data_IF_017539209943
#
_entry.id   IF_017539209943
#
_cell.length_a   1.000
_cell.length_b   1.000
_cell.length_c   1.000
_cell.angle_alpha   90.00
_cell.angle_beta   90.00
_cell.angle_gamma   90.00
#
_symmetry.space_group_name_H-M   'P 1'
#
loop_
_entity.id
_entity.type
_entity.pdbx_description
1 polymer ?
#
# COMPACT_ATOMS: atom_id res chain seq x y z
N UNK A 1 1.65 -30.36 67.27
CA UNK A 1 2.41 -29.49 65.88
C UNK A 1 2.50 -29.95 64.69
N UNK A 2 1.45 -29.74 63.82
CA UNK A 2 1.82 -29.87 62.24
C UNK A 2 2.10 -28.86 61.47
N UNK A 3 3.49 -28.82 60.74
CA UNK A 3 4.03 -27.77 60.49
C UNK A 3 3.14 -27.97 58.47
N UNK A 4 2.24 -27.12 58.25
CA UNK A 4 2.01 -27.23 56.80
C UNK A 4 2.66 -26.52 55.82
N UNK A 5 3.44 -27.35 54.96
CA UNK A 5 4.67 -26.44 54.36
C UNK A 5 3.44 -26.29 52.58
N UNK A 6 3.39 -25.22 52.23
CA UNK A 6 3.11 -24.75 51.07
C UNK A 6 3.86 -24.54 50.18
N UNK A 7 3.75 -25.61 49.02
CA UNK A 7 4.98 -25.19 48.05
C UNK A 7 3.88 -24.17 46.99
N UNK A 8 4.45 -22.90 46.49
CA UNK A 8 3.80 -22.07 46.10
C UNK A 8 4.73 -22.39 44.14
N UNK A 9 3.93 -23.14 44.09
CA UNK A 9 4.18 -23.87 42.53
C UNK A 9 4.24 -22.13 41.81
N UNK A 10 5.35 -21.62 40.95
CA UNK A 10 5.36 -20.14 40.03
C UNK A 10 5.50 -20.78 38.69
N UNK A 11 4.42 -20.56 38.19
CA UNK A 11 4.28 -21.54 36.69
C UNK A 11 4.51 -20.12 35.90
N UNK A 12 5.77 -20.35 35.62
CA UNK A 12 6.81 -18.89 34.52
C UNK A 12 6.19 -19.40 33.37
N UNK A 13 4.79 -18.44 32.28
CA UNK A 13 4.50 -18.90 31.35
C UNK A 13 5.30 -17.91 30.77
N UNK A 14 6.06 -18.70 29.73
CA UNK A 14 7.08 -18.03 28.70
C UNK A 14 6.22 -17.57 27.70
N UNK A 15 6.00 -16.31 27.33
CA UNK A 15 5.19 -15.86 26.43
C UNK A 15 6.38 -15.89 25.33
N UNK A 16 6.32 -16.51 24.55
CA UNK A 16 6.57 -16.55 22.86
C UNK A 16 5.75 -15.32 22.59
N UNK A 17 6.41 -14.08 22.56
CA UNK A 17 6.00 -12.69 22.05
C UNK A 17 6.16 -12.80 20.64
N UNK A 18 5.04 -12.93 19.75
CA UNK A 18 5.18 -13.22 18.43
C UNK A 18 6.30 -11.98 17.43
N UNK A 19 6.76 -12.24 16.69
CA UNK A 19 7.32 -10.72 16.10
C UNK A 19 6.22 -9.57 15.42
N UNK A 20 6.45 -8.49 16.15
CA UNK A 20 5.31 -7.53 15.26
C UNK A 20 5.59 -7.24 13.54
N UNK A 21 4.28 -7.57 13.02
CA UNK A 21 3.90 -7.26 11.98
C UNK A 21 4.28 -5.97 11.38
N UNK A 22 5.29 -6.27 10.57
CA UNK A 22 6.04 -5.02 9.96
C UNK A 22 5.31 -3.93 8.64
N UNK A 23 5.24 -2.92 9.00
CA UNK A 23 4.71 -1.68 8.04
C UNK A 23 5.62 -0.77 7.69
N UNK A 24 6.02 -0.83 5.72
CA UNK A 24 6.92 -0.36 5.24
C UNK A 24 7.03 0.83 4.93
N UNK A 25 7.22 2.00 5.25
CA UNK A 25 6.62 3.20 5.23
C UNK A 25 8.34 3.78 4.23
N UNK A 26 7.63 4.03 2.72
CA UNK A 26 8.63 4.40 1.78
C UNK A 26 8.25 5.43 1.22
N UNK A 27 9.47 6.22 1.13
CA UNK A 27 9.10 8.23 1.09
C UNK A 27 10.31 8.71 -0.08
N UNK A 28 9.76 9.31 -0.63
CA UNK A 28 11.42 10.29 -1.45
C UNK A 28 11.78 10.88 -0.87
N UNK A 29 13.33 11.65 -0.99
CA UNK A 29 13.67 12.36 0.12
C UNK A 29 13.30 14.20 -0.05
N UNK A 30 13.27 14.35 -1.09
CA UNK A 30 12.42 15.70 -1.56
C UNK A 30 10.87 15.72 -0.41
N UNK A 31 10.06 14.62 -0.21
CA UNK A 31 8.73 14.84 0.55
C UNK A 31 9.21 14.59 1.47
N UNK A 32 10.24 13.45 1.79
CA UNK A 32 10.65 13.54 3.69
C UNK A 32 11.17 14.91 3.99
N UNK A 33 11.82 15.72 3.44
CA UNK A 33 12.68 16.89 3.93
C UNK A 33 11.92 17.69 4.12
N UNK A 34 10.52 17.73 3.43
CA UNK A 34 9.04 18.85 3.48
C UNK A 34 7.95 18.63 4.60
N UNK A 35 8.35 17.31 4.97
CA UNK A 35 7.50 16.48 5.69
C UNK A 35 7.55 15.72 7.16
N UNK A 36 8.93 15.76 7.34
CA UNK A 36 9.90 15.03 8.16
C UNK A 36 8.75 14.68 9.61
N UNK A 37 8.71 15.98 10.11
CA UNK A 37 8.25 15.78 11.34
C UNK A 37 6.33 15.23 11.25
N UNK A 38 5.57 15.13 10.04
CA UNK A 38 4.29 14.27 10.27
C UNK A 38 4.68 13.29 9.77
N UNK A 39 5.63 12.83 8.96
CA UNK A 39 5.75 11.28 8.62
C UNK A 39 6.46 10.76 9.81
N UNK A 40 7.07 11.57 10.81
CA UNK A 40 7.91 10.46 12.13
C UNK A 40 6.63 10.50 13.14
N UNK A 41 5.55 11.28 12.76
CA UNK A 41 4.50 11.84 13.62
C UNK A 41 3.35 10.20 13.37
N UNK A 42 3.33 10.23 11.73
CA UNK A 42 2.52 8.81 11.56
C UNK A 42 3.50 7.62 11.78
N UNK A 43 4.33 7.12 11.35
CA UNK A 43 5.30 6.15 12.04
C UNK A 43 5.28 6.06 13.12
N UNK A 44 5.21 6.54 14.24
CA UNK A 44 4.88 6.70 16.03
C UNK A 44 3.66 6.20 16.08
N UNK A 45 2.48 6.65 15.61
CA UNK A 45 1.34 6.40 15.40
C UNK A 45 0.97 4.84 15.29
N UNK A 46 1.98 4.12 14.25
CA UNK A 46 1.51 3.05 14.02
C UNK A 46 2.17 1.89 14.95
N UNK A 47 3.43 2.08 15.06
CA UNK A 47 4.37 1.59 16.29
C UNK A 47 3.10 1.63 17.48
N UNK A 48 2.58 2.74 18.12
CA UNK A 48 1.51 2.73 18.93
C UNK A 48 0.20 2.14 18.75
N UNK A 49 -0.04 1.61 17.59
CA UNK A 49 -1.11 0.92 17.22
C UNK A 49 -0.53 -0.85 17.04
N UNK A 50 0.80 -0.90 17.66
CA UNK A 50 0.95 -2.10 17.89
C UNK A 50 2.00 -3.23 16.72
N UNK A 51 2.69 -1.84 15.66
CA UNK A 51 2.86 -2.80 13.99
C UNK A 51 4.81 -2.14 14.27
N UNK A 52 5.51 -2.78 13.64
CA UNK A 52 7.03 -1.97 13.72
C UNK A 52 7.10 -1.54 12.57
N UNK A 53 7.43 -0.58 12.58
CA UNK A 53 7.88 0.14 11.34
C UNK A 53 9.35 0.17 10.62
N UNK A 54 9.66 -0.19 9.41
CA UNK A 54 10.41 -0.08 8.53
C UNK A 54 10.12 1.32 7.56
N UNK A 55 11.15 2.75 7.82
CA UNK A 55 11.19 4.05 7.49
C UNK A 55 12.29 3.65 6.31
N UNK A 56 11.83 3.77 4.74
CA UNK A 56 13.28 3.56 4.02
C UNK A 56 13.00 5.72 3.06
N UNK A 57 13.55 5.95 3.06
CA UNK A 57 13.84 7.56 2.57
C UNK A 57 14.64 7.61 1.42
N UNK A 58 14.80 7.80 0.55
CA UNK A 58 15.42 7.19 -0.12
C UNK A 58 15.41 8.28 -1.44
N UNK A 59 16.18 8.18 -2.84
CA UNK A 59 15.79 8.90 -4.23
C UNK A 59 15.26 7.60 -5.07
N UNK A 60 14.03 7.31 -5.08
CA UNK A 60 13.59 5.96 -5.64
C UNK A 60 13.62 6.34 -7.25
N UNK A 61 14.76 5.85 -8.15
CA UNK A 61 15.31 5.92 -9.70
C UNK A 61 14.14 4.73 -10.15
N UNK A 62 13.65 3.55 -10.41
CA UNK A 62 12.67 2.66 -10.27
C UNK A 62 11.79 1.64 -9.43
N UNK A 63 10.65 1.27 -10.24
CA UNK A 63 10.03 0.44 -9.58
C UNK A 63 10.79 -0.78 -8.78
N UNK A 64 11.74 -1.47 -9.40
CA UNK A 64 12.97 -2.09 -8.51
C UNK A 64 13.37 -1.56 -7.70
N UNK A 65 13.64 -0.92 -7.58
CA UNK A 65 14.56 -0.53 -6.11
C UNK A 65 13.37 -0.07 -4.93
N UNK A 66 12.41 0.01 -5.30
CA UNK A 66 11.35 -0.24 -4.42
C UNK A 66 11.36 -1.28 -3.78
N UNK A 67 11.07 -2.66 -5.68
CA UNK A 67 10.40 -3.65 -4.47
C UNK A 67 11.41 -4.57 -3.76
N UNK A 68 13.16 -4.18 -4.34
CA UNK A 68 14.15 -4.95 -3.49
C UNK A 68 14.02 -4.65 -2.10
N UNK A 69 13.54 -3.26 -1.72
CA UNK A 69 13.49 -2.94 -0.23
C UNK A 69 12.54 -4.16 0.34
N UNK A 70 11.34 -3.94 -0.14
CA UNK A 70 9.84 -4.29 0.58
C UNK A 70 10.11 -6.07 0.54
N UNK A 71 10.69 -6.75 -0.47
CA UNK A 71 11.09 -7.96 -0.43
C UNK A 71 12.32 -8.20 0.70
N UNK A 72 13.17 -7.15 0.82
CA UNK A 72 13.97 -6.94 2.07
C UNK A 72 13.34 -6.72 3.38
N UNK A 73 12.18 -6.41 3.61
CA UNK A 73 11.63 -6.14 4.94
C UNK A 73 11.15 -7.61 5.35
N UNK A 74 11.70 -7.95 6.78
CA UNK A 74 11.40 -8.59 6.89
C UNK A 74 9.76 -8.57 8.11
N UNK A 75 9.07 -9.97 7.59
CA UNK A 75 7.35 -9.77 8.76
C UNK A 75 6.80 -8.95 8.78
N UNK A 76 6.64 -8.35 6.31
CA UNK A 76 5.93 -7.16 6.19
C UNK A 76 4.29 -7.72 5.88
N UNK A 77 3.86 -6.88 6.43
CA UNK A 77 1.91 -6.43 6.66
C UNK A 77 1.44 -5.77 5.62
N UNK A 78 1.97 -4.70 5.56
CA UNK A 78 1.71 -3.98 4.53
C UNK A 78 3.12 -2.47 4.13
N UNK A 79 2.51 -2.10 2.73
CA UNK A 79 3.19 -1.08 2.52
C UNK A 79 2.70 0.14 2.33
N UNK A 80 3.52 1.66 2.74
CA UNK A 80 2.89 2.84 2.52
C UNK A 80 3.83 3.76 1.32
N UNK A 81 3.66 4.09 0.51
CA UNK A 81 4.16 5.28 -0.22
C UNK A 81 3.92 5.84 0.10
N UNK A 82 4.85 7.02 0.20
CA UNK A 82 4.45 8.56 0.64
C UNK A 82 5.18 9.49 -0.70
N UNK A 83 4.40 10.15 -1.56
CA UNK A 83 5.05 11.34 -1.89
C UNK A 83 5.13 10.91 -3.51
N UNK A 84 6.33 11.05 -4.09
CA UNK A 84 6.47 11.06 -5.57
C UNK A 84 7.14 9.76 -5.46
N UNK A 85 6.89 7.98 -5.12
CA UNK A 85 7.12 6.60 -5.32
C UNK A 85 6.59 6.52 -6.83
N UNK A 86 8.01 6.13 -7.60
CA UNK A 86 7.72 5.42 -8.93
C UNK A 86 6.18 4.50 -9.14
N UNK A 87 5.45 4.63 -10.07
CA UNK A 87 4.29 4.46 -10.15
C UNK A 87 4.23 3.01 -11.57
N UNK A 88 4.31 1.64 -11.42
CA UNK A 88 4.06 1.06 -12.40
C UNK A 88 2.96 1.37 -12.97
N UNK A 89 2.96 1.09 -14.01
CA UNK A 89 1.66 1.28 -15.63
C UNK A 89 1.92 0.17 -16.00
N UNK A 90 0.71 -1.02 -16.14
CA UNK A 90 0.77 -2.08 -16.32
C UNK A 90 -0.29 -2.49 -17.51
N UNK A 91 0.43 -2.78 -18.58
CA UNK A 91 -0.29 -3.13 -19.66
C UNK A 91 -0.92 -5.18 -19.98
N UNK A 92 -1.09 -5.51 -20.68
CA UNK A 92 -1.80 -7.01 -20.81
C UNK A 92 -2.21 -7.87 -19.75
N UNK A 93 -2.58 -6.81 -18.85
CA UNK A 93 -3.16 -7.67 -17.47
C UNK A 93 -5.10 -6.89 -17.63
N UNK A 94 -5.65 -6.87 -18.62
CA UNK A 94 -6.66 -6.28 -18.41
C UNK A 94 -7.63 -7.08 -18.00
N UNK A 95 -7.56 -8.30 -18.38
CA UNK A 95 -8.60 -9.57 -18.07
C UNK A 95 -8.50 -9.54 -15.99
N UNK A 96 -7.71 -9.18 -15.46
CA UNK A 96 -7.08 -8.76 -13.89
C UNK A 96 -8.03 -7.80 -13.59
N UNK A 97 -8.55 -6.45 -14.53
CA UNK A 97 -9.33 -5.38 -14.53
C UNK A 97 -10.98 -5.85 -14.20
N UNK A 98 -11.47 -4.86 -13.82
CA UNK A 98 -13.06 -4.98 -13.93
C UNK A 98 -13.35 -4.28 -14.95
N UNK A 99 -13.07 -3.16 -14.76
CA UNK A 99 -13.80 -1.92 -16.30
C UNK A 99 -12.85 -1.40 -17.39
N UNK A 100 -11.67 -1.94 -17.33
CA UNK A 100 -10.64 -1.39 -18.23
C UNK A 100 -10.15 -2.58 -19.44
N UNK A 101 -11.12 -2.46 -20.75
CA UNK A 101 -11.30 -3.34 -21.22
C UNK A 101 -10.93 -2.56 -22.79
N UNK A 102 -9.61 -2.20 -22.79
CA UNK A 102 -9.03 -1.08 -24.26
C UNK A 102 -8.12 -1.77 -25.12
N UNK A 103 -8.42 -1.44 -26.32
CA UNK A 103 -7.24 -2.20 -27.13
C UNK A 103 -6.17 -1.26 -27.23
N UNK A 104 -5.61 -2.14 -26.72
CA UNK A 104 -3.72 -1.80 -26.92
C UNK A 104 -3.20 -1.63 -27.84
N UNK A 105 -3.62 -2.13 -29.03
CA UNK A 105 -2.88 -2.36 -30.43
C UNK A 105 -3.56 -0.82 -31.19
N UNK A 106 -4.77 0.08 -30.78
CA UNK A 106 -5.22 0.58 -31.82
C UNK A 106 -5.03 2.03 -31.15
N UNK A 107 -4.54 2.38 -30.07
CA UNK A 107 -4.18 3.29 -29.20
C UNK A 107 -2.20 3.67 -28.81
N UNK A 108 -2.06 4.71 -29.10
CA UNK A 108 -0.45 4.56 -29.31
C UNK A 108 0.00 5.49 -27.94
N UNK A 109 -0.77 6.18 -26.91
CA UNK A 109 -0.56 6.72 -25.99
C UNK A 109 -0.90 5.60 -25.16
N UNK A 110 0.66 5.42 -24.39
CA UNK A 110 0.85 4.35 -23.37
C UNK A 110 -0.13 4.76 -21.99
N UNK A 111 -0.04 5.97 -21.53
CA UNK A 111 -0.31 6.42 -20.15
C UNK A 111 -2.19 6.05 -20.45
N UNK A 112 -2.99 6.01 -21.35
CA UNK A 112 -4.04 5.85 -21.78
C UNK A 112 -4.57 4.08 -21.45
N UNK A 113 -3.39 3.36 -22.38
CA UNK A 113 -3.97 2.10 -22.10
C UNK A 113 -3.42 1.45 -21.43
N UNK A 114 -2.73 1.84 -20.02
CA UNK A 114 -2.06 1.40 -19.07
C UNK A 114 -2.85 1.39 -17.81
N UNK A 115 -2.73 0.57 -16.75
CA UNK A 115 -3.34 0.88 -15.32
C UNK A 115 -1.86 0.83 -14.17
N UNK A 116 -2.21 2.04 -13.81
CA UNK A 116 -1.67 2.42 -12.57
C UNK A 116 -1.82 1.61 -11.79
N UNK A 117 -0.81 0.86 -11.04
CA UNK A 117 -0.90 -0.71 -10.12
C UNK A 117 0.24 -0.92 -9.51
N UNK A 118 -0.34 -0.86 -7.81
CA UNK A 118 1.17 -1.02 -7.16
C UNK A 118 0.91 -2.67 -6.78
N UNK A 119 0.23 -3.46 -7.52
CA UNK A 119 0.36 -4.35 -7.72
C UNK A 119 1.84 -5.61 -8.07
N UNK A 120 2.30 -4.28 -8.78
CA UNK A 120 3.61 -4.77 -9.06
C UNK A 120 4.98 -5.24 -7.49
N UNK A 121 4.39 -4.52 -6.83
CA UNK A 121 4.69 -4.11 -5.18
C UNK A 121 3.89 -5.11 -4.20
N UNK A 122 3.19 -5.18 -4.16
CA UNK A 122 2.50 -5.84 -3.32
C UNK A 122 2.44 -7.68 -3.58
N UNK A 123 2.32 -7.86 -4.95
CA UNK A 123 2.04 -9.34 -5.27
C UNK A 123 3.03 -9.53 -6.08
N UNK A 124 4.25 -9.87 -5.51
CA UNK A 124 5.87 -10.46 -5.74
C UNK A 124 5.61 -11.74 -7.17
N UNK A 125 4.56 -12.93 -7.06
CA UNK A 125 4.52 -13.82 -8.08
C UNK A 125 4.29 -13.40 -9.02
N UNK A 126 3.59 -11.96 -9.33
CA UNK A 126 2.93 -11.82 -10.79
C UNK A 126 4.85 -11.14 -11.37
N UNK A 127 5.02 -11.66 -12.82
CA UNK A 127 6.12 -11.40 -13.62
C UNK A 127 5.66 -10.28 -14.32
N UNK A 128 6.50 -9.67 -14.74
CA UNK A 128 6.49 -8.28 -15.72
C UNK A 128 7.59 -8.28 -16.36
N UNK A 129 7.72 -7.76 -17.77
CA UNK A 129 8.09 -7.17 -18.67
C UNK A 129 8.36 -5.90 -18.31
N UNK A 130 9.60 -5.22 -18.21
CA UNK A 130 9.73 -3.61 -18.44
C UNK A 130 9.47 -3.72 -20.16
N UNK A 131 8.83 -2.36 -20.30
CA UNK A 131 8.91 -1.76 -21.64
C UNK A 131 9.74 -0.49 -22.01
N UNK A 132 9.32 0.62 -20.94
CA UNK A 132 10.22 2.10 -21.04
C UNK A 132 10.06 2.72 -19.93
N UNK A 133 10.20 3.69 -19.34
CA UNK A 133 9.88 4.87 -18.58
C UNK A 133 9.33 5.67 -19.23
N UNK A 134 8.38 6.17 -18.83
CA UNK A 134 7.59 7.81 -19.81
C UNK A 134 8.73 9.17 -20.10
N UNK A 135 8.80 9.66 -20.98
CA UNK A 135 9.39 10.63 -21.25
C UNK A 135 8.56 11.99 -20.98
N UNK A 136 7.15 12.15 -20.55
CA UNK A 136 7.03 13.19 -20.08
C UNK A 136 6.48 13.50 -19.00
N UNK A 137 6.21 11.93 -17.86
CA UNK A 137 6.46 12.03 -16.59
C UNK A 137 7.07 10.71 -16.26
N UNK A 138 8.75 11.05 -15.54
CA UNK A 138 9.44 10.14 -15.04
C UNK A 138 8.49 9.65 -14.29
N UNK A 139 7.93 9.77 -13.62
CA UNK A 139 7.12 9.37 -12.30
C UNK A 139 6.44 7.51 -13.05
N UNK A 140 5.97 7.70 -13.96
CA UNK A 140 5.37 5.99 -14.77
C UNK A 140 6.66 5.62 -15.13
N UNK A 141 6.10 3.93 -15.42
CA UNK A 141 7.19 2.99 -15.79
C UNK A 141 6.01 2.23 -16.25
N UNK A 142 6.48 2.08 -17.60
CA UNK A 142 5.24 0.75 -18.30
C UNK A 142 6.11 -0.57 -18.24
N UNK A 143 5.16 -1.47 -17.93
CA UNK A 143 5.45 -3.09 -17.98
C UNK A 143 4.20 -3.79 -18.57
N UNK A 144 4.58 -4.73 -19.45
CA UNK A 144 3.90 -5.91 -19.86
C UNK A 144 4.01 -7.08 -18.83
N UNK A 145 2.45 -7.84 -18.16
CA UNK A 145 2.23 -8.63 -18.11
C UNK A 145 2.76 -9.61 -18.07
N UNK A 146 3.54 -10.53 -18.19
CA UNK A 146 4.14 -11.98 -18.73
C UNK A 146 2.95 -13.12 -18.80
N UNK A 147 2.78 -14.20 -19.77
CA UNK A 147 2.40 -15.28 -20.59
C UNK A 147 2.50 -16.03 -19.61
N UNK A 148 3.85 -16.08 -18.67
CA UNK A 148 4.02 -16.60 -17.35
C UNK A 148 3.72 -16.35 -16.35
N UNK A 149 3.19 -15.47 -16.34
CA UNK A 149 2.80 -14.85 -14.71
C UNK A 149 1.65 -15.34 -14.12
N UNK A 150 1.18 -15.62 -13.06
CA UNK A 150 -0.26 -15.76 -12.82
C UNK A 150 -0.85 -15.28 -13.05
N UNK A 151 -1.82 -15.77 -13.56
CA UNK A 151 -3.25 -15.11 -14.28
C UNK A 151 -4.34 -14.89 -13.26
N UNK A 152 -4.35 -14.62 -12.02
CA UNK A 152 -4.80 -13.90 -10.91
C UNK A 152 -4.03 -13.59 -9.88
N UNK A 153 -4.01 -12.27 -9.02
CA UNK A 153 -3.91 -11.58 -7.96
C UNK A 153 -4.05 -12.32 -6.39
N UNK A 154 -2.78 -12.23 -5.95
CA UNK A 154 -3.39 -12.86 -4.64
C UNK A 154 -1.66 -12.17 -4.29
N UNK A 155 -2.36 -11.24 -3.00
CA UNK A 155 -1.11 -10.37 -2.29
C UNK A 155 -0.58 -10.90 -1.66
N UNK A 156 0.64 -10.60 -1.09
CA UNK A 156 1.48 -10.89 -0.23
C UNK A 156 1.39 -9.89 0.99
N UNK A 157 1.06 -8.47 1.00
CA UNK A 157 1.11 -7.58 2.02
C UNK A 157 -0.29 -6.52 1.42
N UNK A 158 0.00 -5.61 2.42
CA UNK A 158 -1.75 -4.40 1.66
C UNK A 158 -0.18 -3.26 1.36
N UNK A 159 -1.00 -2.72 0.28
CA UNK A 159 -0.27 -1.57 0.33
C UNK A 159 -1.11 -0.70 -0.21
N UNK A 160 -1.11 1.07 0.54
CA UNK A 160 -1.94 2.33 0.42
C UNK A 160 -0.50 3.41 -0.12
N UNK A 161 -1.33 4.14 -0.76
CA UNK A 161 -0.23 5.39 -1.50
C UNK A 161 -1.17 6.65 -1.24
N UNK A 162 0.15 7.33 -0.63
CA UNK A 162 0.09 8.87 -0.18
C UNK A 162 -0.11 9.46 -1.19
N UNK A 163 -0.67 10.11 -2.10
CA UNK A 163 -0.13 11.30 -3.24
C UNK A 163 -1.35 12.49 -3.45
N UNK A 164 -0.54 13.30 -3.50
CA UNK A 164 -2.26 14.38 -3.61
C UNK A 164 -2.35 14.62 -5.34
N UNK A 165 -3.72 15.68 -5.29
CA UNK A 165 -3.79 15.36 -6.64
C UNK A 165 -3.44 16.61 -7.68
N UNK A 166 -2.34 17.31 -7.20
CA UNK A 166 -1.72 18.56 -7.78
C UNK A 166 -0.41 18.19 -7.67
N UNK A 167 0.00 19.08 -8.44
CA UNK A 167 1.90 18.51 -8.63
C UNK A 167 2.61 20.11 -8.13
N UNK A 168 1.97 20.76 -7.64
CA UNK A 168 3.21 21.60 -7.03
C UNK A 168 3.24 21.93 -6.04
N UNK A 169 4.57 22.88 -5.09
CA UNK A 169 4.47 22.68 -4.03
C UNK A 169 3.85 22.29 -2.65
N UNK A 170 2.38 23.28 -3.01
CA UNK A 170 1.44 23.10 -1.81
C UNK A 170 1.25 21.29 -1.56
N UNK A 171 2.15 20.56 -2.64
CA UNK A 171 1.60 18.75 -2.41
C UNK A 171 2.03 18.56 -0.95
N UNK A 172 3.34 19.20 -0.62
CA UNK A 172 3.80 18.89 0.56
C UNK A 172 2.98 19.02 2.03
N UNK A 173 2.32 20.34 1.82
CA UNK A 173 1.36 20.67 2.82
C UNK A 173 0.24 19.79 3.18
N UNK A 174 -0.20 19.38 1.90
CA UNK A 174 -1.43 17.89 1.48
C UNK A 174 -0.95 16.92 2.57
N UNK A 175 0.33 16.12 2.09
CA UNK A 175 0.57 15.18 2.32
C UNK A 175 0.80 15.22 4.07
N UNK A 176 1.27 16.40 4.74
CA UNK A 176 1.64 16.61 5.80
C UNK A 176 0.25 16.20 6.88
N UNK A 177 -0.64 17.19 6.26
CA UNK A 177 -1.69 17.47 6.55
C UNK A 177 -2.49 16.05 6.62
N UNK A 178 -2.63 15.23 5.86
CA UNK A 178 -3.18 14.21 5.41
C UNK A 178 -2.53 12.73 6.75
N UNK A 179 -1.11 13.23 6.96
CA UNK A 179 -0.45 12.19 7.89
C UNK A 179 -0.67 12.81 9.06
N UNK A 180 -0.67 13.56 9.73
CA UNK A 180 -1.02 13.94 10.60
C UNK A 180 -2.84 13.93 11.25
N UNK A 181 -3.32 14.07 10.26
CA UNK A 181 -5.11 13.16 10.41
C UNK A 181 -5.08 11.93 10.85
N UNK A 182 -4.45 11.16 10.12
CA UNK A 182 -4.05 9.99 9.79
C UNK A 182 -3.72 8.98 11.07
N UNK A 183 -2.46 9.78 11.53
CA UNK A 183 -1.78 9.61 13.05
C UNK A 183 -2.80 9.92 14.43
N UNK A 184 -3.96 10.94 13.80
CA UNK A 184 -4.99 11.96 14.86
C UNK A 184 -5.87 10.32 14.97
N UNK A 185 -6.12 9.54 14.42
CA UNK A 185 -7.40 8.92 14.05
C UNK A 185 -6.90 7.75 14.36
N UNK A 186 -5.70 7.53 14.35
CA UNK A 186 -5.46 5.89 15.01
C UNK A 186 -4.96 5.99 16.74
N UNK A 187 -4.33 7.31 17.21
CA UNK A 187 -4.28 7.44 18.67
C UNK A 187 -5.77 7.65 19.23
N UNK A 188 -7.06 8.43 18.49
CA UNK A 188 -8.25 8.46 18.65
C UNK A 188 -9.45 7.35 17.83
N UNK A 189 -9.32 6.38 18.56
CA UNK A 189 -10.01 5.73 17.59
C UNK A 189 -11.78 6.14 18.00
N UNK A 190 -12.57 6.74 16.61
CA UNK A 190 -14.27 7.28 17.14
C UNK A 190 -14.75 5.64 16.84
N UNK A 191 -16.08 6.19 17.35
CA UNK A 191 -17.17 4.75 17.05
C UNK A 191 -17.45 5.48 15.66
N UNK A 192 -17.77 4.69 14.82
CA UNK A 192 -18.51 4.39 13.52
C UNK A 192 -20.12 5.11 13.80
N UNK A 193 -20.13 6.37 13.18
CA UNK A 193 -21.74 6.83 13.80
C UNK A 193 -22.70 6.98 12.06
N UNK A 194 -21.88 6.98 11.48
CA UNK A 194 -22.95 7.44 9.73
C UNK A 194 -21.86 6.60 8.89
N UNK A 195 -22.46 6.11 7.59
CA UNK A 195 -22.11 5.60 6.39
C UNK A 195 -22.74 6.00 5.41
N UNK A 196 -22.26 6.65 4.69
CA UNK A 196 -22.81 7.20 3.47
C UNK A 196 -22.62 5.94 2.16
N UNK A 197 -23.67 5.45 1.43
CA UNK A 197 -23.61 4.91 0.08
C UNK A 197 -24.10 5.39 -0.99
N UNK A 198 -23.13 5.79 -2.11
CA UNK A 198 -23.92 6.06 -3.61
C UNK A 198 -23.65 4.90 -4.62
N UNK A 199 -24.84 4.74 -5.32
CA UNK A 199 -24.87 3.61 -6.52
C UNK A 199 -23.78 4.17 -7.88
N UNK A 200 -23.71 5.60 -8.18
CA UNK A 200 -23.52 5.81 -9.21
C UNK A 200 -24.38 5.83 -10.28
N UNK A 201 -24.07 6.15 -11.72
CA UNK A 201 -25.10 5.43 -12.92
C UNK A 201 -23.88 4.29 -13.71
N UNK A 202 -24.58 3.57 -13.91
CA UNK A 202 -24.17 2.78 -15.05
C UNK A 202 -24.15 1.08 -15.29
N UNK A 203 -23.86 0.76 -16.08
CA UNK A 203 -24.42 -0.79 -16.07
C UNK A 203 -24.16 -2.00 -14.93
N UNK A 204 -23.38 -1.75 -14.27
CA UNK A 204 -23.45 -2.26 -12.95
C UNK A 204 -23.86 -1.86 -11.51
N UNK A 205 -24.75 -0.71 -11.93
CA UNK A 205 -25.04 -0.06 -10.73
C UNK A 205 -26.40 -0.43 -10.11
N UNK A 206 -27.19 -1.46 -11.28
CA UNK A 206 -28.43 -1.92 -10.83
C UNK A 206 -28.43 -3.63 -10.40
N UNK A 207 -27.30 -4.08 -10.61
CA UNK A 207 -27.42 -5.65 -10.55
C UNK A 207 -27.62 -5.89 -9.07
N UNK A 208 -28.76 -6.60 -8.83
CA UNK A 208 -29.06 -7.17 -7.88
C UNK A 208 -27.88 -8.54 -7.48
N UNK A 209 -27.29 -8.81 -8.24
CA UNK A 209 -26.07 -9.92 -7.58
C UNK A 209 -25.08 -9.17 -7.44
N UNK A 210 -24.93 -8.09 -7.45
CA UNK A 210 -23.83 -6.99 -6.51
C UNK A 210 -23.96 -7.37 -5.21
N UNK A 211 -25.29 -7.40 -4.50
CA UNK A 211 -26.09 -7.14 -3.23
C UNK A 211 -26.03 -9.02 -2.53
N UNK A 212 -26.26 -9.57 -3.37
CA UNK A 212 -27.48 -10.75 -3.29
C UNK A 212 -26.34 -11.96 -2.14
N UNK A 213 -25.22 -11.46 -2.02
CA UNK A 213 -23.92 -12.25 -1.56
C UNK A 213 -23.81 -12.44 -0.21
N UNK A 214 -24.79 -11.95 1.03
CA UNK A 214 -24.81 -12.14 2.45
C UNK A 214 -25.68 -13.08 2.67
N UNK A 215 -25.21 -14.52 2.86
CA UNK A 215 -26.17 -15.12 3.83
C UNK A 215 -24.72 -15.83 4.27
#
# INVERSE_FOLDING_TARGET
MKKIIIVLLLVTSIFVYAKAPTIAVVVDNITYNKTASSVDNYCSALEEDGYSVALYVQAWENPEAVREVLLGTDNIEGAVFIGDIPIPMIRDAQHLTSAFKIDQTRFKDQQRISVASDRYYDDPDLIFNFIKQDEENPLLFYYSLSENSPQYVEKDFYSGRIIPPIHDERKYEMIAKYLDRAAYQKRNPEVLDNVLTYTGHGYHSESLNAWENHT
#
